data_IF_447719037363
#
_entry.id   IF_447719037363
#
_cell.length_a   1.000
_cell.length_b   1.000
_cell.length_c   1.000
_cell.angle_alpha   90.00
_cell.angle_beta   90.00
_cell.angle_gamma   90.00
#
_symmetry.space_group_name_H-M   'P 1'
#
loop_
_entity.id
_entity.type
_entity.pdbx_description
1 polymer ?
#
# COMPACT_ATOMS: atom_id res chain seq x y z
N UNK A 1 10.17 -36.07 3.10
CA UNK A 1 11.19 -35.42 2.64
C UNK A 1 11.19 -34.71 0.97
N UNK A 2 10.71 -33.40 0.75
CA UNK A 2 10.67 -32.75 -0.33
C UNK A 2 10.63 -31.74 -0.38
N UNK A 3 11.49 -30.40 0.06
CA UNK A 3 11.28 -28.99 -0.24
C UNK A 3 10.23 -28.80 -1.23
N UNK A 4 9.42 -28.12 -0.68
CA UNK A 4 8.37 -27.44 -1.99
C UNK A 4 8.44 -25.89 -1.34
N UNK A 5 8.76 -25.67 -0.70
CA UNK A 5 9.12 -23.92 -0.20
C UNK A 5 10.25 -23.08 -0.96
N UNK A 6 10.79 -23.89 -1.59
CA UNK A 6 11.13 -23.01 -3.14
C UNK A 6 10.44 -21.81 -4.37
N UNK A 7 10.46 -20.90 -3.85
CA UNK A 7 9.70 -20.03 -4.80
C UNK A 7 11.06 -19.31 -4.38
N UNK A 8 11.79 -18.92 -5.54
CA UNK A 8 12.76 -18.24 -5.70
C UNK A 8 11.76 -16.53 -6.04
N UNK A 9 10.42 -16.83 -6.80
CA UNK A 9 9.62 -15.56 -7.13
C UNK A 9 9.11 -15.16 -5.58
N UNK A 10 9.16 -15.43 -4.45
CA UNK A 10 8.86 -14.68 -3.46
C UNK A 10 9.82 -13.81 -3.33
N UNK A 11 11.38 -13.57 -3.40
CA UNK A 11 11.39 -12.34 -3.11
C UNK A 11 11.78 -11.13 -3.73
N UNK A 12 11.40 -11.72 -5.46
CA UNK A 12 11.71 -10.65 -6.47
C UNK A 12 9.95 -10.33 -6.35
N UNK A 13 8.91 -11.18 -6.02
CA UNK A 13 7.47 -10.70 -6.03
C UNK A 13 7.76 -9.21 -4.77
N UNK A 14 8.32 -9.51 -3.60
CA UNK A 14 8.12 -8.36 -2.34
C UNK A 14 8.98 -7.50 -3.00
N UNK A 15 10.43 -7.04 -3.73
CA UNK A 15 10.61 -5.83 -4.54
C UNK A 15 9.73 -5.62 -5.49
N UNK A 16 8.61 -6.12 -6.03
CA UNK A 16 8.15 -5.24 -6.57
C UNK A 16 6.85 -4.62 -5.82
N UNK A 17 6.51 -5.25 -4.41
CA UNK A 17 5.32 -4.91 -3.34
C UNK A 17 5.95 -3.91 -2.85
N UNK A 18 7.24 -3.73 -2.67
CA UNK A 18 7.75 -2.26 -2.02
C UNK A 18 8.13 -1.15 -2.92
N UNK A 19 8.83 -1.83 -4.29
CA UNK A 19 8.52 -0.66 -5.41
C UNK A 19 6.78 0.17 -5.51
N UNK A 20 6.16 -0.87 -5.43
CA UNK A 20 4.76 -0.48 -5.65
C UNK A 20 4.11 0.79 -4.28
N UNK A 21 4.47 0.33 -2.95
CA UNK A 21 4.33 1.17 -2.13
C UNK A 21 4.74 2.63 -2.26
N UNK A 22 6.22 2.35 -2.74
CA UNK A 22 6.35 4.08 -2.69
C UNK A 22 6.23 4.65 -4.40
N UNK A 23 5.75 3.85 -5.14
CA UNK A 23 5.03 4.63 -5.93
C UNK A 23 3.50 4.88 -5.92
N UNK A 24 2.84 4.45 -5.13
CA UNK A 24 1.77 4.60 -4.66
C UNK A 24 1.48 5.99 -4.16
N UNK A 25 2.68 6.35 -3.06
CA UNK A 25 2.74 7.74 -2.74
C UNK A 25 3.59 8.76 -3.18
N UNK A 26 4.23 8.22 -4.19
CA UNK A 26 4.73 9.22 -5.07
C UNK A 26 3.54 9.54 -5.92
N UNK A 27 2.72 8.98 -6.36
CA UNK A 27 1.33 9.02 -7.12
C UNK A 27 0.52 10.34 -7.11
N UNK A 28 0.83 11.05 -5.36
CA UNK A 28 0.56 11.94 -4.78
C UNK A 28 1.07 13.46 -5.87
N UNK A 29 2.10 13.17 -6.36
CA UNK A 29 3.19 13.83 -6.84
C UNK A 29 2.98 14.25 -8.39
N UNK A 30 2.89 12.77 -9.07
CA UNK A 30 3.24 12.38 -10.57
C UNK A 30 2.00 11.54 -10.63
N UNK A 31 0.78 12.21 -11.23
CA UNK A 31 -0.30 10.98 -11.64
C UNK A 31 0.08 9.97 -12.33
N UNK A 32 -0.83 8.96 -12.37
CA UNK A 32 -0.37 7.85 -13.07
C UNK A 32 0.87 6.83 -12.32
N UNK A 33 1.31 6.66 -11.30
CA UNK A 33 2.72 6.36 -10.20
C UNK A 33 1.75 5.15 -10.15
N UNK A 34 0.78 5.46 -9.75
CA UNK A 34 -0.30 4.66 -8.78
C UNK A 34 -1.13 3.59 -9.50
N UNK A 35 -1.30 3.57 -11.12
CA UNK A 35 -1.52 2.77 -11.96
C UNK A 35 -0.06 1.59 -11.75
N UNK A 36 0.90 1.99 -12.48
CA UNK A 36 1.97 1.01 -12.34
C UNK A 36 2.34 0.40 -10.60
N UNK A 37 1.57 0.91 -9.82
CA UNK A 37 2.37 0.22 -8.71
C UNK A 37 1.00 -0.46 -7.98
N UNK A 38 -0.43 -0.41 -8.67
CA UNK A 38 -1.27 -1.41 -8.58
C UNK A 38 -0.88 -2.76 -9.49
N UNK A 39 -0.33 -2.51 -10.93
CA UNK A 39 -0.13 -3.17 -11.43
C UNK A 39 1.28 -4.23 -10.44
N UNK A 40 1.73 -3.67 -10.07
CA UNK A 40 3.14 -4.12 -9.22
C UNK A 40 3.24 -4.91 -8.06
N UNK A 41 1.71 -4.47 -7.48
CA UNK A 41 1.21 -5.25 -6.14
C UNK A 41 0.47 -5.95 -6.68
N UNK A 42 -0.49 -6.23 -8.06
CA UNK A 42 -0.87 -7.44 -8.59
C UNK A 42 0.05 -8.80 -8.62
N UNK A 43 1.66 -8.34 -9.22
CA UNK A 43 2.60 -9.23 -10.00
C UNK A 43 3.13 -9.84 -8.57
N UNK A 44 2.92 -9.00 -7.17
CA UNK A 44 4.10 -9.27 -6.23
C UNK A 44 3.00 -10.30 -4.74
N UNK A 45 1.81 -9.72 -4.86
CA UNK A 45 0.92 -10.49 -4.02
C UNK A 45 0.14 -11.81 -4.67
N UNK A 46 0.31 -12.50 -6.03
CA UNK A 46 0.44 -13.26 -6.50
C UNK A 46 1.37 -14.55 -6.17
N UNK A 47 2.55 -14.22 -5.85
CA UNK A 47 3.76 -15.01 -5.68
C UNK A 47 2.74 -15.70 -4.16
N UNK A 48 1.80 -15.18 -2.90
CA UNK A 48 1.66 -15.19 -1.84
C UNK A 48 0.44 -16.32 -2.11
N UNK A 49 -0.36 -15.74 -3.42
CA UNK A 49 -2.10 -15.94 -3.35
C UNK A 49 -2.58 -17.27 -2.85
N UNK A 50 -1.23 -18.52 -3.51
CA UNK A 50 -1.45 -19.90 -3.26
C UNK A 50 -0.72 -20.31 -1.63
N UNK A 51 -1.06 -19.37 -0.75
CA UNK A 51 -0.11 -19.62 0.54
C UNK A 51 -1.33 -19.74 1.66
N UNK A 52 -1.18 -20.78 2.69
CA UNK A 52 -1.58 -21.54 3.84
C UNK A 52 -2.44 -19.89 4.98
N UNK A 53 -1.51 -19.32 4.31
CA UNK A 53 -1.71 -17.79 5.05
C UNK A 53 -3.05 -17.06 4.54
N UNK A 54 -4.01 -17.02 5.30
CA UNK A 54 -5.35 -15.84 4.75
C UNK A 54 -4.62 -14.51 4.49
N UNK A 55 -3.78 -14.21 5.50
CA UNK A 55 -3.61 -12.53 5.66
C UNK A 55 -3.23 -12.05 4.31
N UNK A 56 -2.30 -12.97 3.00
CA UNK A 56 -2.51 -12.60 1.91
C UNK A 56 -3.70 -12.49 0.91
N UNK A 57 -4.34 -13.71 1.15
CA UNK A 57 -5.31 -13.55 0.59
C UNK A 57 -6.18 -12.45 0.42
N UNK A 58 -6.71 -11.71 2.03
CA UNK A 58 -7.16 -10.57 2.70
C UNK A 58 -6.50 -9.47 2.06
N UNK A 59 -5.26 -9.16 1.96
CA UNK A 59 -4.43 -8.37 1.10
C UNK A 59 -4.60 -7.61 -0.37
N UNK A 60 -4.87 -9.47 -0.88
CA UNK A 60 -4.90 -9.15 -2.42
C UNK A 60 -6.91 -9.09 -2.57
N UNK A 61 -7.47 -9.16 -1.53
CA UNK A 61 -9.00 -8.84 -1.64
C UNK A 61 -8.93 -6.97 -1.46
N UNK A 62 -8.25 -6.55 -0.68
CA UNK A 62 -8.22 -5.19 -0.32
C UNK A 62 -7.47 -4.27 -1.48
N UNK A 63 -6.33 -5.05 -2.29
CA UNK A 63 -5.88 -4.41 -3.33
C UNK A 63 -7.05 -4.55 -4.60
N UNK A 64 -7.70 -5.06 -4.51
CA UNK A 64 -8.75 -5.18 -5.67
C UNK A 64 -9.51 -4.05 -5.38
N UNK A 65 -10.22 -4.22 -4.37
CA UNK A 65 -11.15 -2.63 -3.73
C UNK A 65 -10.62 -1.25 -3.75
N UNK A 66 -8.78 -0.88 -3.18
CA UNK A 66 -7.90 -0.12 -3.63
C UNK A 66 -8.42 -0.12 -5.49
N UNK A 67 -7.84 -0.83 -6.04
CA UNK A 67 -7.99 -0.69 -7.57
C UNK A 67 -9.37 -0.02 -8.03
N UNK A 68 -10.46 -0.94 -7.21
CA UNK A 68 -11.95 -0.19 -7.93
C UNK A 68 -11.95 1.50 -7.49
N UNK A 69 -11.53 1.79 -6.51
CA UNK A 69 -11.45 3.41 -5.54
C UNK A 69 -10.46 4.12 -6.57
N UNK A 70 -9.75 3.43 -6.78
CA UNK A 70 -8.49 4.15 -7.59
C UNK A 70 -8.95 4.78 -8.72
N UNK A 71 -9.51 3.54 -9.62
CA UNK A 71 -10.13 4.01 -11.06
C UNK A 71 -11.07 4.94 -10.81
N UNK A 72 -12.15 4.80 -10.18
CA UNK A 72 -13.10 6.08 -10.03
C UNK A 72 -12.31 7.37 -9.62
N UNK A 73 -11.75 7.05 -9.03
CA UNK A 73 -10.41 8.57 -8.29
C UNK A 73 -10.10 9.64 -9.80
N UNK A 74 -9.57 8.19 -11.10
CA UNK A 74 -9.16 8.86 -12.40
C UNK A 74 -10.31 9.02 -13.06
N UNK A 75 -11.12 8.49 -12.86
CA UNK A 75 -12.36 9.07 -13.88
C UNK A 75 -13.47 10.03 -13.06
N UNK A 76 -13.15 10.50 -12.02
CA UNK A 76 -13.68 11.67 -11.33
C UNK A 76 -13.89 12.56 -12.14
N UNK A 77 -12.75 12.78 -13.34
CA UNK A 77 -12.91 14.51 -13.94
C UNK A 77 -13.83 14.18 -15.08
N UNK A 78 -14.61 12.94 -15.18
CA UNK A 78 -15.46 12.91 -16.58
C UNK A 78 -16.98 13.45 -15.89
N UNK A 79 -17.15 12.85 -14.56
CA UNK A 79 -18.35 13.31 -13.40
C UNK A 79 -18.49 14.32 -13.91
N UNK A 80 -20.32 14.65 -14.86
CA UNK A 80 -20.71 15.69 -14.82
C UNK A 80 -21.25 16.75 -13.75
N UNK A 81 -21.28 18.07 -13.81
CA UNK A 81 -21.29 18.77 -12.63
C UNK A 81 -23.19 18.96 -12.59
N UNK A 82 -23.34 18.81 -11.33
CA UNK A 82 -24.82 18.44 -10.68
C UNK A 82 -25.25 19.54 -9.98
N UNK A 83 -24.57 20.91 -9.44
CA UNK A 83 -25.06 21.76 -8.51
C UNK A 83 -25.20 21.19 -7.56
N UNK A 84 -25.38 20.18 -7.02
CA UNK A 84 -25.46 20.09 -5.71
C UNK A 84 -24.64 20.46 -4.45
N UNK A 85 -23.48 20.49 -5.06
CA UNK A 85 -22.09 21.15 -4.10
C UNK A 85 -21.57 22.47 -4.06
N UNK A 86 -21.17 22.90 -3.36
CA UNK A 86 -20.27 24.06 -2.75
C UNK A 86 -19.09 24.14 -4.24
N UNK A 87 -18.32 23.12 -3.85
CA UNK A 87 -17.53 23.09 -5.08
C UNK A 87 -17.61 22.05 -5.88
N UNK A 88 -16.52 21.62 -7.13
CA UNK A 88 -17.15 20.66 -8.51
C UNK A 88 -17.48 19.39 -8.11
N UNK A 89 -18.62 18.80 -8.41
CA UNK A 89 -19.09 17.42 -8.18
C UNK A 89 -17.58 16.18 -8.91
N UNK A 90 -17.31 16.60 -9.75
CA UNK A 90 -15.84 16.00 -9.99
C UNK A 90 -14.51 16.04 -8.90
N UNK A 91 -14.90 17.42 -8.14
CA UNK A 91 -13.95 17.45 -7.24
C UNK A 91 -14.30 16.62 -5.84
N UNK A 92 -15.30 16.70 -5.53
CA UNK A 92 -16.08 16.07 -4.57
C UNK A 92 -16.04 14.35 -4.56
N UNK A 93 -16.25 13.84 -6.16
CA UNK A 93 -16.16 12.53 -6.54
C UNK A 93 -14.62 12.10 -6.21
N UNK A 94 -13.65 12.60 -6.83
CA UNK A 94 -12.03 12.45 -6.37
C UNK A 94 -11.57 12.22 -5.13
N UNK A 95 -12.14 13.39 -4.22
CA UNK A 95 -11.81 12.92 -2.94
C UNK A 95 -12.60 12.11 -2.38
N UNK A 96 -13.34 11.63 -1.99
CA UNK A 96 -14.01 10.37 -1.47
C UNK A 96 -13.68 8.90 -2.09
N UNK A 97 -13.14 9.37 -3.24
CA UNK A 97 -12.72 8.20 -4.31
C UNK A 97 -10.80 8.32 -3.64
N UNK A 98 -10.42 9.16 -3.63
CA UNK A 98 -8.88 8.85 -2.77
C UNK A 98 -8.93 8.29 -1.47
N UNK A 99 -10.06 9.20 -0.41
CA UNK A 99 -10.16 8.43 0.59
C UNK A 99 -10.05 6.89 0.92
N UNK A 100 -11.33 6.50 0.04
CA UNK A 100 -11.44 5.16 -0.07
C UNK A 100 -10.12 3.94 -0.44
N UNK A 101 -9.12 4.83 -1.43
CA UNK A 101 -8.27 4.34 -2.26
C UNK A 101 -7.19 4.19 -1.20
N UNK A 102 -7.07 5.20 -0.24
CA UNK A 102 -6.22 5.62 1.27
C UNK A 102 -6.41 4.50 1.79
N UNK A 103 -7.87 4.33 2.44
CA UNK A 103 -8.24 2.97 3.56
C UNK A 103 -7.64 1.75 2.97
N UNK A 104 -8.24 1.19 1.62
CA UNK A 104 -7.33 0.26 1.36
C UNK A 104 -6.08 0.08 0.84
N UNK A 105 -5.42 0.72 0.85
CA UNK A 105 -3.93 1.12 0.37
C UNK A 105 -3.22 0.57 2.14
N UNK A 106 -3.73 1.33 3.26
CA UNK A 106 -3.59 0.73 4.56
C UNK A 106 -3.91 -0.69 5.29
N UNK A 107 -5.00 -1.23 4.32
CA UNK A 107 -5.17 -2.52 4.76
C UNK A 107 -4.78 -2.96 3.83
N UNK A 108 -3.93 -2.96 2.79
CA UNK A 108 -2.95 -3.94 1.70
C UNK A 108 -2.03 -4.30 2.93
N UNK A 109 -1.39 -3.08 3.24
CA UNK A 109 -0.26 -2.72 3.49
C UNK A 109 -0.04 -3.12 4.71
N UNK A 110 -1.17 -3.38 5.67
CA UNK A 110 -1.80 -3.87 6.69
C UNK A 110 -1.48 -5.79 6.65
N UNK A 111 -2.52 -6.09 5.85
CA UNK A 111 -2.55 -7.48 5.82
C UNK A 111 -1.09 -8.04 5.20
N UNK A 112 -0.40 -7.70 4.15
CA UNK A 112 0.70 -8.20 3.52
C UNK A 112 1.62 -7.97 5.17
N UNK A 113 1.96 -7.13 5.64
CA UNK A 113 2.95 -7.03 7.20
C UNK A 113 2.34 -8.35 8.27
N UNK A 114 1.10 -8.66 8.35
CA UNK A 114 0.76 -9.42 9.20
C UNK A 114 0.92 -10.80 8.32
N UNK A 115 0.72 -11.01 7.11
CA UNK A 115 1.48 -12.11 6.61
C UNK A 115 2.60 -12.78 6.62
N UNK A 116 3.42 -11.47 6.33
CA UNK A 116 4.83 -11.37 6.31
C UNK A 116 5.41 -11.75 8.03
N UNK A 117 4.62 -11.56 9.05
CA UNK A 117 4.90 -11.84 10.27
C UNK A 117 4.34 -13.16 10.87
N UNK A 118 3.15 -13.56 10.33
CA UNK A 118 2.72 -15.35 10.75
C UNK A 118 4.24 -16.00 9.75
N UNK A 119 4.09 -16.20 8.70
CA UNK A 119 5.41 -16.84 7.49
C UNK A 119 6.81 -16.93 8.82
N UNK A 120 7.47 -15.42 8.85
CA UNK A 120 8.42 -15.33 9.91
C UNK A 120 8.22 -16.47 11.49
N UNK A 121 7.12 -16.14 11.79
CA UNK A 121 6.69 -17.24 13.13
C UNK A 121 6.76 -18.38 13.20
N UNK A 122 6.49 -19.22 11.86
CA UNK A 122 6.34 -20.56 11.15
C UNK A 122 7.87 -20.58 10.63
N UNK A 123 8.78 -19.79 10.31
CA UNK A 123 10.43 -19.73 10.39
C UNK A 123 11.09 -19.48 11.42
N UNK A 124 10.47 -19.67 12.81
CA UNK A 124 10.99 -19.25 13.89
C UNK A 124 12.31 -18.41 13.81
N UNK A 125 11.26 -17.19 13.09
CA UNK A 125 13.13 -15.79 12.95
C UNK A 125 12.03 -14.92 14.26
N UNK A 126 12.65 -14.55 14.80
CA UNK A 126 12.16 -13.39 16.01
C UNK A 126 11.89 -12.32 15.70
N UNK A 127 10.03 -11.91 15.89
CA UNK A 127 9.51 -11.07 15.04
C UNK A 127 9.87 -9.56 15.77
N UNK A 128 10.14 -9.59 17.16
CA UNK A 128 10.78 -8.40 18.23
C UNK A 128 11.76 -7.86 17.61
N UNK A 129 12.54 -8.32 16.95
CA UNK A 129 13.82 -7.80 16.30
C UNK A 129 13.37 -7.61 14.96
N UNK A 130 12.01 -7.80 14.27
CA UNK A 130 12.13 -7.44 12.98
C UNK A 130 11.11 -5.68 12.99
N UNK A 131 10.69 -5.68 13.95
CA UNK A 131 9.96 -4.05 14.36
C UNK A 131 8.93 -3.75 13.01
N UNK A 132 8.32 -4.88 12.55
CA UNK A 132 7.73 -3.87 11.21
C UNK A 132 6.01 -3.40 12.08
N UNK A 133 5.40 -3.48 13.31
CA UNK A 133 4.83 -2.83 13.51
C UNK A 133 4.51 -1.17 13.60
N UNK A 134 5.52 -0.46 14.56
CA UNK A 134 6.23 0.55 15.11
C UNK A 134 6.02 1.62 13.26
N UNK A 135 6.80 0.89 12.09
CA UNK A 135 7.35 1.84 11.13
C UNK A 135 5.19 1.69 10.27
N UNK A 136 4.65 0.58 10.18
CA UNK A 136 3.41 0.20 9.31
C UNK A 136 2.73 1.27 10.03
N UNK A 137 2.60 1.57 11.81
CA UNK A 137 1.43 2.43 11.94
C UNK A 137 2.12 4.11 11.77
N UNK A 138 3.21 4.20 11.33
CA UNK A 138 3.67 5.37 11.17
C UNK A 138 2.80 6.00 9.93
N UNK A 139 3.54 4.73 9.08
CA UNK A 139 2.98 5.27 7.62
C UNK A 139 1.38 5.59 7.45
N UNK A 140 0.94 4.53 8.05
CA UNK A 140 -0.97 4.45 7.97
C UNK A 140 -1.10 5.92 8.33
N UNK A 141 -0.89 6.14 9.55
CA UNK A 141 -1.10 7.65 10.19
C UNK A 141 -1.11 8.76 9.63
N UNK A 142 0.35 8.63 8.64
CA UNK A 142 0.74 9.63 7.72
C UNK A 142 0.02 9.93 6.72
N UNK A 143 -0.77 8.49 6.10
CA UNK A 143 -1.50 8.07 4.86
C UNK A 143 -2.92 8.98 5.36
N UNK A 144 -3.34 8.87 6.51
CA UNK A 144 -4.29 9.87 6.81
C UNK A 144 -4.27 11.25 7.12
N UNK A 145 -3.36 11.32 7.55
CA UNK A 145 -2.80 12.55 8.19
C UNK A 145 -2.76 13.46 6.62
N UNK A 146 -2.18 13.22 5.50
CA UNK A 146 -2.47 13.45 4.22
C UNK A 146 -3.38 13.80 3.23
N UNK A 147 -4.63 12.50 3.70
CA UNK A 147 -6.05 12.64 3.11
C UNK A 147 -6.56 13.91 3.54
N UNK A 148 -6.37 13.73 5.13
CA UNK A 148 -6.87 15.30 5.98
C UNK A 148 -6.47 16.61 5.56
N UNK A 149 -5.38 16.55 5.20
CA UNK A 149 -4.88 17.79 4.34
C UNK A 149 -5.00 18.34 3.64
N UNK A 150 -5.56 17.36 2.42
CA UNK A 150 -5.63 17.58 0.91
C UNK A 150 -7.46 18.01 1.04
N UNK A 151 -7.87 17.44 2.25
CA UNK A 151 -9.37 17.77 1.72
C UNK A 151 -9.42 19.01 2.96
N UNK A 152 -8.97 19.39 4.34
CA UNK A 152 -9.01 20.96 5.08
C UNK A 152 -8.37 21.83 3.85
N UNK A 153 -7.15 21.71 3.34
CA UNK A 153 -6.41 23.05 3.02
C UNK A 153 -6.33 23.27 1.49
N UNK A 154 -6.89 24.23 1.09
CA UNK A 154 -7.00 24.29 -0.66
C UNK A 154 -5.68 24.99 -0.84
N UNK A 155 -4.43 24.92 -0.05
CA UNK A 155 -2.87 25.49 -0.69
C UNK A 155 -2.63 24.54 -0.71
N UNK A 156 -1.45 24.09 -1.92
CA UNK A 156 -1.03 22.90 -2.25
C UNK A 156 0.41 22.93 -1.41
N UNK A 157 1.05 23.58 -0.38
CA UNK A 157 2.35 23.41 -0.24
C UNK A 157 2.15 22.71 1.20
N UNK A 158 0.79 22.79 2.08
CA UNK A 158 0.80 21.75 3.45
C UNK A 158 0.41 20.47 2.52
N UNK A 159 -0.71 20.08 1.72
CA UNK A 159 -0.79 18.71 1.29
C UNK A 159 0.72 18.27 0.67
N UNK A 160 1.59 19.33 0.08
CA UNK A 160 2.75 18.60 -0.40
C UNK A 160 4.51 18.16 0.48
N UNK A 161 3.69 19.24 1.67
CA UNK A 161 5.13 18.39 3.11
C UNK A 161 4.56 16.82 3.37
N UNK A 162 2.87 16.97 3.71
CA UNK A 162 3.02 16.01 4.33
C UNK A 162 3.09 14.47 3.26
N UNK A 163 2.84 14.48 1.81
CA UNK A 163 3.50 13.67 1.07
C UNK A 163 4.96 13.45 1.24
N UNK A 164 5.80 14.32 1.51
CA UNK A 164 7.25 13.77 1.32
C UNK A 164 7.17 13.41 2.64
N UNK A 165 6.65 13.76 4.22
CA UNK A 165 6.94 12.65 5.29
C UNK A 165 6.40 11.57 4.82
N UNK A 166 5.37 10.96 4.72
CA UNK A 166 4.20 9.80 4.14
C UNK A 166 5.69 9.11 3.09
N UNK A 167 6.11 9.69 2.78
CA UNK A 167 7.10 8.90 1.76
C UNK A 167 8.36 8.72 2.42
N UNK A 168 9.21 9.26 3.40
CA UNK A 168 9.97 9.05 4.36
C UNK A 168 9.84 7.66 5.00
N UNK A 169 8.51 7.93 5.61
CA UNK A 169 7.93 6.95 6.14
C UNK A 169 7.63 5.30 5.79
N UNK A 170 7.58 5.80 4.37
CA UNK A 170 7.27 4.45 3.30
C UNK A 170 8.56 3.63 2.97
N UNK A 171 9.63 4.55 3.00
CA UNK A 171 10.73 4.11 2.34
C UNK A 171 11.12 3.46 3.80
N UNK A 172 10.96 4.00 5.26
CA UNK A 172 11.50 3.15 5.99
C UNK A 172 10.76 2.02 6.49
N UNK A 173 9.44 1.99 6.60
CA UNK A 173 8.55 0.47 6.59
C UNK A 173 9.23 -0.43 5.06
N UNK A 174 9.46 0.33 4.06
CA UNK A 174 9.88 -0.46 2.67
C UNK A 174 11.40 -1.66 3.54
N UNK A 175 12.45 -0.52 4.05
CA UNK A 175 13.68 -1.25 4.16
C UNK A 175 13.21 -2.28 5.24
N UNK A 176 12.44 -1.85 6.24
CA UNK A 176 12.36 -2.79 7.54
C UNK A 176 11.39 -4.10 7.03
N UNK A 177 10.59 -4.11 6.03
CA UNK A 177 9.96 -4.99 5.58
C UNK A 177 11.13 -5.80 4.08
N UNK A 178 12.06 -4.90 3.97
CA UNK A 178 12.75 -6.37 2.86
C UNK A 178 13.75 -7.00 3.74
N UNK A 179 14.23 -6.15 4.90
CA UNK A 179 14.62 -6.85 5.75
C UNK A 179 14.65 -7.91 6.65
N UNK A 180 12.99 -7.73 6.75
CA UNK A 180 12.22 -9.68 7.61
C UNK A 180 11.93 -10.00 6.53
N UNK A 181 11.91 -10.19 4.92
CA UNK A 181 11.74 -10.68 4.29
C UNK A 181 12.75 -11.53 3.93
N UNK A 182 14.11 -10.98 3.49
CA UNK A 182 15.40 -11.47 3.27
C UNK A 182 15.27 -12.63 4.31
N UNK A 183 15.22 -12.33 5.57
CA UNK A 183 15.37 -13.44 6.93
C UNK A 183 14.83 -14.21 7.29
N UNK A 184 13.62 -14.18 6.15
CA UNK A 184 12.10 -15.30 6.75
C UNK A 184 12.56 -16.54 5.58
N UNK A 185 12.71 -15.61 3.98
CA UNK A 185 12.34 -16.44 3.07
C UNK A 185 14.06 -17.40 2.30
N UNK A 186 14.98 -16.30 2.76
CA UNK A 186 16.78 -16.37 2.43
C UNK A 186 17.48 -17.27 3.17
N UNK A 187 16.90 -17.84 4.21
CA UNK A 187 17.24 -18.45 4.80
C UNK A 187 16.65 -20.00 4.93
N UNK A 188 17.22 -20.31 3.73
CA UNK A 188 16.85 -21.81 3.34
C UNK A 188 18.49 -22.25 2.79
#
# INVERSE_FOLDING_TARGET
MTDKYLHPDKNLAVKYVIAAFLLYILDYLIPMLGLISIILLFIGIRAFQNDENNHFKTAYKSLKKMTAAYAVLRLSVFVPETGMFAISTSTVVGLIAMGISTIYFIYMTHYFTEGVLLDAKKAKVNFTKLGLNTPWIFLGAMSMIHYICVVTFSKKLIPSITVMVTFIFCLYYSVKLYQAITRVYNKQ
#
